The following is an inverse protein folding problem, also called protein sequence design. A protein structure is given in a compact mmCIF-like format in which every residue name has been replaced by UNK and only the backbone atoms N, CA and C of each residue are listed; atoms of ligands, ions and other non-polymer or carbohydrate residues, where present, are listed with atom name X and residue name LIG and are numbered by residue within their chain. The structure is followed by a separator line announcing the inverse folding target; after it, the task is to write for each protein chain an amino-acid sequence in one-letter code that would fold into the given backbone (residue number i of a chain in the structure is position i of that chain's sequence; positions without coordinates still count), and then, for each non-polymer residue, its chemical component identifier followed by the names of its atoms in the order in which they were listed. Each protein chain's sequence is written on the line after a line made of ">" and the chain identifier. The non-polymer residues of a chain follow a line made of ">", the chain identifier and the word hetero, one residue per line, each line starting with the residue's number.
data_IF_706780869624
#
_entry.id   IF_706780869624
#
_cell.length_a   1.000
_cell.length_b   1.000
_cell.length_c   1.000
_cell.angle_alpha   90.00
_cell.angle_beta   90.00
_cell.angle_gamma   90.00
#
_symmetry.space_group_name_H-M   'P 1'
#
loop_
_entity.id
_entity.type
_entity.pdbx_description
1 polymer ?
#
# COMPACT_ATOMS: atom_id res chain seq x y z
N UNK A 1 -22.16 -3.34 -60.05
CA UNK A 1 -21.39 -4.95 -59.57
C UNK A 1 -20.46 -4.04 -57.88
N UNK A 2 -21.31 -3.50 -57.59
CA UNK A 2 -20.89 -2.24 -55.61
C UNK A 2 -21.60 -2.79 -54.94
N UNK A 3 -22.60 -4.03 -54.78
CA UNK A 3 -23.68 -3.66 -53.62
C UNK A 3 -23.90 -5.59 -52.83
N UNK A 4 -23.09 -6.31 -53.17
CA UNK A 4 -23.08 -7.33 -52.61
C UNK A 4 -22.09 -7.58 -51.45
N UNK A 5 -20.54 -7.29 -52.43
CA UNK A 5 -18.97 -7.42 -51.70
C UNK A 5 -19.44 -5.92 -50.51
N UNK A 6 -20.13 -4.76 -50.45
CA UNK A 6 -20.18 -4.01 -49.17
C UNK A 6 -21.30 -4.88 -47.97
N UNK A 7 -21.87 -5.55 -48.63
CA UNK A 7 -23.23 -5.93 -47.69
C UNK A 7 -22.50 -6.86 -46.71
N UNK A 8 -21.53 -8.05 -47.05
CA UNK A 8 -21.07 -9.06 -46.83
C UNK A 8 -19.99 -8.73 -45.59
N UNK A 9 -19.26 -7.56 -46.04
CA UNK A 9 -17.82 -6.72 -45.24
C UNK A 9 -18.66 -5.90 -44.11
N UNK A 10 -19.90 -5.62 -44.28
CA UNK A 10 -20.86 -5.08 -43.08
C UNK A 10 -21.30 -5.83 -42.10
N UNK A 11 -21.92 -6.90 -42.86
CA UNK A 11 -22.26 -7.90 -41.80
C UNK A 11 -21.37 -8.81 -41.36
N UNK A 12 -19.86 -8.97 -41.45
CA UNK A 12 -18.80 -9.68 -40.89
C UNK A 12 -18.54 -8.72 -40.05
N UNK A 13 -18.82 -7.34 -39.76
CA UNK A 13 -18.57 -6.35 -39.10
C UNK A 13 -19.18 -5.68 -38.17
N UNK A 14 -20.39 -6.15 -37.92
CA UNK A 14 -21.29 -6.22 -37.25
C UNK A 14 -21.54 -7.68 -36.29
N UNK A 15 -21.15 -8.86 -37.29
CA UNK A 15 -21.21 -10.16 -35.94
C UNK A 15 -20.08 -10.15 -35.26
N UNK A 16 -18.93 -9.45 -35.85
CA UNK A 16 -17.46 -8.99 -34.97
C UNK A 16 -18.04 -8.38 -33.50
N UNK A 17 -18.45 -7.11 -33.99
CA UNK A 17 -19.07 -6.27 -32.79
C UNK A 17 -19.88 -6.70 -32.08
N UNK A 18 -21.09 -8.06 -32.67
CA UNK A 18 -21.95 -8.94 -32.04
C UNK A 18 -21.27 -9.69 -31.14
N UNK A 19 -20.20 -10.39 -31.48
CA UNK A 19 -19.56 -11.43 -30.53
C UNK A 19 -18.74 -10.83 -29.54
N UNK A 20 -18.10 -9.27 -29.90
CA UNK A 20 -17.75 -8.59 -28.71
C UNK A 20 -18.14 -8.53 -27.28
N UNK A 21 -19.71 -7.72 -28.15
CA UNK A 21 -20.47 -7.34 -27.38
C UNK A 21 -21.26 -8.50 -26.05
N UNK A 22 -21.16 -9.78 -27.22
CA UNK A 22 -21.57 -10.96 -26.05
C UNK A 22 -20.34 -11.23 -25.31
N UNK A 23 -19.27 -10.94 -26.02
CA UNK A 23 -18.37 -11.53 -24.98
C UNK A 23 -18.12 -10.69 -23.67
N UNK A 24 -18.44 -9.40 -23.94
CA UNK A 24 -18.09 -8.25 -22.46
C UNK A 24 -19.35 -8.53 -21.77
N UNK A 25 -21.09 -8.88 -22.27
CA UNK A 25 -21.80 -9.40 -21.43
C UNK A 25 -21.49 -10.74 -20.78
N UNK A 26 -20.78 -11.52 -21.37
CA UNK A 26 -20.00 -12.41 -20.53
C UNK A 26 -18.96 -12.62 -19.30
N UNK A 27 -18.15 -11.78 -19.62
CA UNK A 27 -16.91 -11.22 -18.89
C UNK A 27 -18.26 -10.09 -17.48
N UNK A 28 -19.19 -9.61 -17.80
CA UNK A 28 -19.52 -8.88 -17.15
C UNK A 28 -20.42 -9.40 -16.11
N UNK A 29 -21.00 -10.73 -17.06
CA UNK A 29 -21.99 -11.32 -15.74
C UNK A 29 -21.33 -12.85 -15.15
N UNK A 30 -19.59 -12.50 -15.07
CA UNK A 30 -19.16 -13.39 -14.92
C UNK A 30 -18.34 -12.81 -13.83
N UNK A 31 -18.17 -11.77 -13.91
CA UNK A 31 -17.58 -10.54 -12.64
C UNK A 31 -18.82 -10.57 -11.96
N UNK A 32 -19.92 -10.02 -12.51
CA UNK A 32 -20.76 -10.08 -11.35
C UNK A 32 -21.41 -11.43 -10.71
N UNK A 33 -20.84 -12.56 -10.97
CA UNK A 33 -21.04 -13.68 -10.22
C UNK A 33 -20.35 -13.95 -9.17
N UNK A 34 -18.91 -13.67 -10.12
CA UNK A 34 -17.86 -13.62 -8.63
C UNK A 34 -17.51 -12.76 -7.65
N UNK A 35 -18.46 -11.80 -8.15
CA UNK A 35 -18.51 -10.73 -7.12
C UNK A 35 -19.59 -11.05 -6.33
N UNK A 36 -20.89 -11.65 -6.43
CA UNK A 36 -22.06 -11.87 -5.88
C UNK A 36 -21.79 -12.96 -4.78
N UNK A 37 -20.90 -13.88 -5.80
CA UNK A 37 -20.02 -15.41 -4.93
C UNK A 37 -19.14 -14.56 -3.86
N UNK A 38 -18.30 -13.63 -4.28
CA UNK A 38 -17.49 -13.20 -3.03
C UNK A 38 -18.03 -12.65 -2.14
N UNK A 39 -19.45 -11.76 -2.28
CA UNK A 39 -19.95 -11.22 -0.98
C UNK A 39 -20.55 -11.86 -0.61
N UNK A 40 -20.98 -12.98 -1.02
CA UNK A 40 -21.76 -14.14 -0.31
C UNK A 40 -20.91 -14.42 0.49
N UNK A 41 -19.92 -15.14 0.35
CA UNK A 41 -18.43 -15.50 1.01
C UNK A 41 -18.01 -15.10 1.90
N UNK A 42 -17.95 -13.90 1.87
CA UNK A 42 -17.90 -12.58 2.77
C UNK A 42 -19.12 -12.92 3.70
N UNK A 43 -20.20 -12.36 3.17
CA UNK A 43 -21.66 -12.67 4.30
C UNK A 43 -22.36 -14.22 4.95
N UNK A 44 -21.00 -15.32 4.55
CA UNK A 44 -21.25 -16.44 4.73
C UNK A 44 -19.97 -16.67 6.31
N UNK A 45 -18.86 -16.09 5.72
CA UNK A 45 -17.62 -16.16 6.92
C UNK A 45 -18.02 -14.86 7.88
N UNK A 46 -18.96 -14.49 7.87
CA UNK A 46 -19.58 -12.96 8.63
C UNK A 46 -20.22 -13.71 10.14
N UNK A 47 -21.26 -14.34 9.87
CA UNK A 47 -21.72 -15.69 10.94
C UNK A 47 -20.86 -15.92 11.56
N UNK A 48 -19.86 -16.53 10.95
CA UNK A 48 -18.81 -17.24 11.56
C UNK A 48 -17.57 -16.23 12.59
N UNK A 49 -17.61 -15.11 11.61
CA UNK A 49 -16.82 -13.93 12.54
C UNK A 49 -17.49 -13.49 13.84
N UNK A 50 -18.62 -13.13 13.66
CA UNK A 50 -19.46 -12.75 14.81
C UNK A 50 -19.68 -13.66 15.60
N UNK A 51 -19.37 -15.31 15.39
CA UNK A 51 -19.35 -16.70 16.70
C UNK A 51 -17.94 -16.97 17.09
N UNK A 52 -17.20 -15.87 16.62
CA UNK A 52 -15.48 -16.34 16.56
C UNK A 52 -15.16 -15.18 17.31
N UNK A 53 -15.94 -14.36 17.50
CA UNK A 53 -15.92 -13.09 18.14
C UNK A 53 -16.45 -13.00 19.32
N UNK A 54 -17.65 -13.57 19.52
CA UNK A 54 -18.21 -13.73 21.32
C UNK A 54 -17.20 -15.04 21.67
N UNK A 55 -16.12 -15.79 20.91
CA UNK A 55 -15.18 -16.66 21.74
C UNK A 55 -13.62 -15.59 21.94
N UNK A 56 -13.66 -14.24 21.64
CA UNK A 56 -12.46 -13.40 21.56
C UNK A 56 -13.07 -12.78 22.90
N UNK A 57 -12.07 -12.83 24.00
CA UNK A 57 -11.39 -12.08 25.22
C UNK A 57 -11.30 -10.78 24.73
N UNK A 58 -11.60 -9.69 24.39
CA UNK A 58 -11.18 -8.49 23.66
C UNK A 58 -11.51 -7.64 24.64
N UNK A 59 -11.22 -7.46 25.48
CA UNK A 59 -11.87 -6.26 27.12
C UNK A 59 -13.13 -6.53 27.07
N UNK A 60 -14.18 -6.73 28.37
CA UNK A 60 -15.46 -6.43 28.19
C UNK A 60 -16.34 -5.42 28.50
N UNK A 61 -15.37 -4.64 27.73
CA UNK A 61 -15.67 -2.61 27.05
C UNK A 61 -16.58 -2.67 26.50
N UNK A 62 -18.35 -2.77 26.07
CA UNK A 62 -18.83 -2.59 24.71
C UNK A 62 -18.58 -1.95 23.48
N UNK A 63 -17.39 -0.60 24.20
CA UNK A 63 -17.46 0.69 23.07
C UNK A 63 -16.42 -0.12 22.22
N UNK A 64 -15.27 -0.93 22.46
CA UNK A 64 -14.36 -1.25 22.10
C UNK A 64 -14.91 -2.38 20.68
N UNK A 65 -15.82 -2.85 21.06
CA UNK A 65 -16.80 -4.15 20.46
C UNK A 65 -17.54 -3.24 19.27
N UNK A 66 -17.93 -2.12 19.61
CA UNK A 66 -18.88 -1.20 18.37
C UNK A 66 -17.96 -0.49 17.46
N UNK A 67 -16.22 -0.11 17.76
CA UNK A 67 -15.81 0.53 17.22
C UNK A 67 -14.97 -0.48 15.96
N UNK A 68 -15.03 -2.02 16.60
CA UNK A 68 -14.45 -3.09 15.58
C UNK A 68 -15.63 -3.63 14.73
N UNK A 69 -16.68 -3.60 15.14
CA UNK A 69 -18.08 -3.69 13.85
C UNK A 69 -17.89 -2.76 12.90
N UNK A 70 -17.82 -1.32 13.32
CA UNK A 70 -18.05 -0.07 12.36
C UNK A 70 -17.07 -0.23 11.37
N UNK A 71 -15.66 -0.96 11.79
CA UNK A 71 -14.67 -0.47 10.61
C UNK A 71 -14.76 -1.91 9.55
N UNK A 72 -15.39 -3.01 10.15
CA UNK A 72 -15.78 -3.83 9.15
C UNK A 72 -17.31 -3.50 8.69
N UNK A 73 -18.22 -3.25 9.27
CA UNK A 73 -19.33 -2.72 8.24
C UNK A 73 -18.67 -1.42 7.21
N UNK A 74 -18.05 -0.74 7.37
CA UNK A 74 -17.60 0.65 6.73
C UNK A 74 -16.83 -0.22 5.05
N UNK A 75 -15.58 -1.34 5.74
CA UNK A 75 -15.11 -1.41 4.16
C UNK A 75 -15.32 -2.55 3.77
N UNK A 76 -16.56 -3.53 3.86
CA UNK A 76 -17.81 -4.21 3.26
C UNK A 76 -18.91 -3.39 2.60
N UNK A 77 -19.43 -2.62 2.76
CA UNK A 77 -20.06 -1.30 2.66
C UNK A 77 -19.17 -0.61 1.04
N UNK A 78 -18.46 -0.43 1.48
CA UNK A 78 -16.95 0.26 0.66
C UNK A 78 -17.03 -0.67 -0.59
N UNK A 79 -16.69 -1.84 -0.06
CA UNK A 79 -16.48 -3.43 -1.49
C UNK A 79 -17.45 -3.02 -2.15
N UNK A 80 -19.10 -2.88 -1.40
CA UNK A 80 -19.84 -3.20 -1.99
C UNK A 80 -20.35 -2.57 -3.45
N UNK A 81 -20.25 -1.01 -2.86
CA UNK A 81 -20.36 0.28 -3.54
C UNK A 81 -19.31 -0.27 -5.14
N UNK A 82 -17.97 -0.42 -5.00
CA UNK A 82 -17.20 -0.63 -5.78
C UNK A 82 -17.31 -1.38 -6.64
N UNK A 83 -17.81 -2.51 -6.62
CA UNK A 83 -18.45 -4.03 -7.36
C UNK A 83 -19.52 -3.36 -7.87
N UNK A 84 -20.65 -2.65 -7.10
CA UNK A 84 -21.84 -2.41 -8.59
C UNK A 84 -21.75 -1.50 -8.93
N UNK A 85 -20.68 -0.46 -8.76
CA UNK A 85 -20.38 1.14 -9.76
C UNK A 85 -19.36 0.76 -10.34
N UNK A 86 -19.00 0.46 -11.88
CA UNK A 86 -17.50 0.52 -12.23
C UNK A 86 -16.45 1.16 -11.08
N UNK A 87 -16.08 0.67 -10.74
CA UNK A 87 -15.47 1.45 -9.73
C UNK A 87 -14.01 1.96 -10.30
N UNK A 88 -13.12 3.23 -9.48
CA UNK A 88 -12.07 4.05 -9.66
C UNK A 88 -10.75 2.60 -9.77
N UNK A 89 -11.19 1.86 -8.31
CA UNK A 89 -10.71 0.91 -8.12
C UNK A 89 -9.88 -0.26 -8.84
N UNK A 90 -8.64 -0.67 -9.20
CA UNK A 90 -8.28 -1.93 -10.23
C UNK A 90 -8.73 -3.39 -9.26
N UNK A 91 -8.91 -3.97 -10.19
CA UNK A 91 -9.37 -5.38 -9.46
C UNK A 91 -8.47 -5.57 -8.52
N UNK A 92 -7.05 -5.34 -8.39
CA UNK A 92 -5.89 -6.05 -7.86
C UNK A 92 -6.26 -5.22 -6.53
N UNK A 93 -6.67 -3.74 -6.59
CA UNK A 93 -6.62 -2.92 -5.49
C UNK A 93 -7.85 -3.46 -4.25
N UNK A 94 -9.04 -4.16 -4.93
CA UNK A 94 -10.33 -4.49 -4.48
C UNK A 94 -10.20 -5.93 -3.54
N UNK A 95 -8.98 -6.73 -4.24
CA UNK A 95 -8.11 -7.65 -3.15
C UNK A 95 -7.62 -7.08 -2.34
N UNK A 96 -6.57 -6.39 -2.12
CA UNK A 96 -6.36 -5.69 -0.74
C UNK A 96 -7.00 -5.65 -0.17
N UNK A 97 -8.74 -4.68 -0.04
CA UNK A 97 -9.42 -4.35 0.51
C UNK A 97 -10.16 -5.65 1.11
N UNK A 98 -10.27 -6.37 0.31
CA UNK A 98 -10.92 -7.94 1.22
C UNK A 98 -10.06 -8.41 1.80
N UNK A 99 -8.80 -9.38 1.79
CA UNK A 99 -7.77 -9.41 2.64
C UNK A 99 -7.77 -8.77 3.86
N UNK A 100 -8.16 -7.45 3.69
CA UNK A 100 -7.86 -6.36 4.95
C UNK A 100 -9.30 -6.42 5.68
N UNK A 101 -10.10 -6.93 4.74
CA UNK A 101 -11.64 -7.20 5.86
C UNK A 101 -11.31 -8.50 6.51
N UNK A 102 -11.06 -9.58 5.69
CA UNK A 102 -10.60 -10.76 6.03
C UNK A 102 -9.96 -10.62 7.91
N UNK A 103 -8.70 -10.10 7.40
CA UNK A 103 -7.67 -9.66 8.65
C UNK A 103 -8.00 -9.10 9.62
N UNK A 104 -9.15 -8.15 9.62
CA UNK A 104 -9.81 -7.02 10.75
C UNK A 104 -11.04 -7.95 11.23
N UNK A 105 -11.75 -9.08 10.60
CA UNK A 105 -12.68 -9.80 11.05
C UNK A 105 -11.97 -10.75 11.91
N UNK A 106 -10.72 -11.17 11.27
CA UNK A 106 -10.14 -12.60 12.55
C UNK A 106 -9.83 -11.82 13.78
N UNK A 107 -9.87 -10.64 13.48
CA UNK A 107 -9.60 -9.73 15.24
C UNK A 107 -7.97 -9.85 15.75
N UNK A 108 -7.26 -9.29 14.40
CA UNK A 108 -6.19 -9.24 14.66
C UNK A 108 -5.78 -7.72 14.51
N UNK A 109 -4.86 -6.81 14.87
CA UNK A 109 -4.90 -5.83 15.17
C UNK A 109 -3.65 -5.36 14.47
N UNK A 110 -2.41 -6.04 14.18
CA UNK A 110 -1.30 -5.78 13.33
C UNK A 110 -1.16 -6.44 12.08
N UNK A 111 -0.94 -6.18 11.09
CA UNK A 111 -0.57 -6.79 9.65
C UNK A 111 0.45 -5.68 8.77
N UNK A 112 0.99 -6.48 7.52
CA UNK A 112 2.01 -6.12 6.98
C UNK A 112 1.04 -6.52 5.41
N UNK A 113 1.06 -5.01 4.67
CA UNK A 113 0.88 -5.15 3.15
C UNK A 113 2.18 -5.01 2.33
N UNK A 114 2.75 -5.56 1.89
CA UNK A 114 3.73 -5.89 0.99
C UNK A 114 3.40 -5.33 -0.47
N UNK A 115 4.26 -4.36 -0.93
CA UNK A 115 3.87 -3.83 -2.13
C UNK A 115 4.82 -3.43 -2.76
N UNK A 116 5.55 -3.70 -4.47
CA UNK A 116 6.21 -2.64 -4.89
C UNK A 116 6.50 -1.17 -4.58
N UNK A 117 7.12 -0.89 -4.74
CA UNK A 117 7.23 0.72 -5.11
C UNK A 117 6.56 1.11 -6.28
N UNK A 118 5.89 2.40 -6.57
CA UNK A 118 5.40 2.91 -7.78
C UNK A 118 4.09 2.26 -7.75
N UNK A 119 3.98 1.09 -7.36
CA UNK A 119 1.71 0.72 -7.64
C UNK A 119 0.95 1.05 -6.96
N UNK A 120 1.22 2.35 -6.26
CA UNK A 120 0.31 3.56 -5.84
C UNK A 120 -0.19 3.50 -4.38
N UNK A 121 0.14 3.01 -4.04
CA UNK A 121 0.67 2.60 -1.73
C UNK A 121 -0.24 3.97 -1.27
N UNK A 122 -0.26 5.38 -1.97
CA UNK A 122 -0.74 6.78 -1.12
C UNK A 122 -2.14 6.51 -1.88
N UNK A 123 -2.44 6.32 -2.96
CA UNK A 123 -3.75 6.45 -3.12
C UNK A 123 -4.36 5.04 -1.85
N UNK A 124 -3.98 3.68 -1.91
CA UNK A 124 -4.23 2.35 -1.24
C UNK A 124 -4.73 3.38 0.61
N UNK A 125 -3.14 4.24 0.90
CA UNK A 125 -3.82 5.02 2.18
C UNK A 125 -5.17 5.49 2.41
N UNK A 126 -5.28 6.42 1.25
CA UNK A 126 -6.63 7.45 1.15
C UNK A 126 -7.71 6.57 0.98
N UNK A 127 -7.84 5.18 0.27
CA UNK A 127 -8.69 4.21 -0.10
C UNK A 127 -9.39 3.99 1.18
N UNK A 128 -8.50 3.23 1.74
CA UNK A 128 -8.45 2.31 3.30
C UNK A 128 -8.89 3.19 4.50
N UNK A 129 -8.46 4.14 4.38
CA UNK A 129 -9.09 5.58 5.43
C UNK A 129 -10.45 5.70 4.75
N UNK A 130 -11.10 5.89 3.89
CA UNK A 130 -12.17 6.17 3.37
C UNK A 130 -12.88 4.87 3.84
N UNK A 131 -12.45 3.80 3.43
CA UNK A 131 -12.78 2.40 3.32
C UNK A 131 -13.52 2.74 4.98
N UNK A 132 -12.57 2.18 5.79
CA UNK A 132 -12.40 2.23 6.89
C UNK A 132 -13.55 3.11 7.89
N UNK A 133 -13.69 4.27 6.99
CA UNK A 133 -13.90 5.41 8.26
C UNK A 133 -13.80 5.78 9.66
N UNK A 134 -12.22 5.78 10.06
CA UNK A 134 -11.96 6.26 11.90
C UNK A 134 -10.80 7.37 11.66
N UNK A 135 -10.64 8.03 12.96
CA UNK A 135 -9.28 8.36 12.69
C UNK A 135 -8.26 7.73 12.68
N UNK A 136 -7.46 7.99 11.49
CA UNK A 136 -6.37 7.43 10.70
C UNK A 136 -5.28 8.69 10.87
N UNK A 137 -4.33 7.64 11.49
CA UNK A 137 -2.64 8.31 11.25
C UNK A 137 -2.15 7.61 10.53
N UNK A 138 -1.22 8.29 9.46
CA UNK A 138 -0.05 8.28 8.78
C UNK A 138 1.24 8.70 8.93
N UNK A 139 2.05 7.50 9.11
CA UNK A 139 3.20 7.82 9.20
C UNK A 139 3.84 7.44 8.49
N UNK A 140 4.93 8.43 7.71
CA UNK A 140 5.70 8.30 6.21
C UNK A 140 7.32 8.85 7.07
N UNK A 141 8.18 7.86 6.38
CA UNK A 141 9.77 8.17 6.59
C UNK A 141 10.54 9.40 6.67
N UNK A 142 9.83 10.45 5.39
CA UNK A 142 10.67 11.77 5.50
C UNK A 142 9.58 12.83 5.32
N UNK A 143 9.69 14.30 5.47
CA UNK A 143 8.94 15.34 5.58
C UNK A 143 8.40 15.50 4.07
N UNK A 144 9.74 14.91 2.81
CA UNK A 144 9.11 14.97 1.49
C UNK A 144 8.04 14.14 0.80
N UNK A 145 7.67 13.05 1.44
CA UNK A 145 6.87 12.15 1.73
C UNK A 145 5.14 12.52 2.38
N UNK A 146 5.45 13.26 3.58
CA UNK A 146 4.33 13.48 3.92
C UNK A 146 3.81 15.21 3.26
N UNK A 147 4.86 15.93 2.39
CA UNK A 147 4.25 16.81 1.76
C UNK A 147 3.25 16.15 0.21
N UNK A 148 3.87 15.08 -0.16
CA UNK A 148 3.69 14.67 -1.50
C UNK A 148 2.69 14.05 -0.81
N UNK A 149 2.35 13.07 0.30
CA UNK A 149 1.18 12.17 0.34
C UNK A 149 0.05 12.83 0.71
N UNK A 150 0.35 14.32 1.31
CA UNK A 150 -0.95 14.98 1.62
C UNK A 150 -1.46 15.73 0.20
N UNK A 151 -0.25 16.30 -0.93
CA UNK A 151 -1.14 17.21 -1.95
C UNK A 151 -1.58 15.70 -2.47
N UNK A 152 -1.20 14.40 -2.73
CA UNK A 152 -2.04 13.69 -3.36
C UNK A 152 -3.67 13.68 -2.45
N UNK A 153 -3.12 13.06 -1.66
CA UNK A 153 -4.68 12.86 -0.78
C UNK A 153 -5.92 14.25 -1.02
N UNK A 154 -5.38 15.42 -0.75
CA UNK A 154 -6.04 16.75 -1.58
C UNK A 154 -6.62 16.78 -2.85
N UNK A 155 -5.41 16.11 -3.95
CA UNK A 155 -5.82 15.76 -5.67
C UNK A 155 -7.19 14.80 -5.54
N UNK A 156 -7.23 13.89 -5.13
CA UNK A 156 -8.20 13.04 -5.10
C UNK A 156 -9.21 12.89 -4.45
N UNK A 157 -9.34 13.85 -3.52
CA UNK A 157 -10.48 14.14 -2.46
C UNK A 157 -10.15 15.42 -1.86
N UNK A 158 -10.99 16.75 -2.97
CA UNK A 158 -11.11 17.99 -2.53
C UNK A 158 -11.35 18.07 -1.08
N UNK A 159 -12.83 17.55 -0.56
CA UNK A 159 -13.18 17.67 0.42
C UNK A 159 -12.85 17.18 2.10
N UNK A 160 -11.23 16.11 1.83
CA UNK A 160 -10.82 15.73 2.44
C UNK A 160 -10.25 16.63 3.83
N UNK A 161 -10.12 17.46 4.73
CA UNK A 161 -8.99 18.12 5.59
C UNK A 161 -7.87 17.45 6.26
N UNK A 162 -7.03 17.19 5.80
CA UNK A 162 -6.22 16.62 5.89
C UNK A 162 -5.19 17.41 6.83
N UNK A 163 -4.62 16.54 8.31
CA UNK A 163 -4.01 17.59 9.08
C UNK A 163 -2.27 16.80 9.09
N UNK A 164 -1.31 17.69 9.71
CA UNK A 164 0.16 17.38 9.14
C UNK A 164 0.91 18.21 10.92
N UNK A 165 1.34 16.85 10.99
CA UNK A 165 1.87 17.18 12.61
C UNK A 165 3.23 16.68 12.00
N UNK A 166 4.11 17.96 12.51
CA UNK A 166 5.90 17.93 12.64
C UNK A 166 6.47 18.82 13.02
N UNK A 167 7.46 19.12 12.94
CA UNK A 167 8.14 20.35 13.74
C UNK A 167 7.59 21.52 13.41
N UNK A 168 7.32 21.79 11.50
CA UNK A 168 6.81 23.05 11.46
C UNK A 168 5.49 23.13 11.46
N UNK A 169 4.42 21.91 11.68
CA UNK A 169 2.80 22.30 11.62
C UNK A 169 2.41 21.49 12.46
N UNK A 170 1.31 21.54 13.25
CA UNK A 170 0.20 20.53 14.68
C UNK A 170 -0.98 20.74 14.22
N UNK A 171 -1.25 20.71 12.90
CA UNK A 171 -2.89 20.63 12.64
C UNK A 171 -3.10 19.17 12.90
N UNK A 172 -4.19 19.38 13.06
CA UNK A 172 -4.93 17.87 13.03
C UNK A 172 -5.93 17.77 12.14
N UNK A 173 -6.18 16.80 11.28
CA UNK A 173 -7.58 16.52 10.25
C UNK A 173 -8.65 15.99 11.25
N UNK A 174 -9.54 16.16 10.68
CA UNK A 174 -10.95 15.90 11.15
C UNK A 174 -10.75 13.93 10.69
N UNK A 175 -10.48 13.28 9.72
CA UNK A 175 -10.44 11.98 9.75
C UNK A 175 -8.55 11.83 9.79
N UNK A 176 -8.18 12.17 8.88
CA UNK A 176 -6.91 11.73 8.55
C UNK A 176 -5.87 12.86 8.82
N UNK A 177 -4.58 12.03 9.91
CA UNK A 177 -3.51 12.94 10.46
C UNK A 177 -2.12 12.39 9.51
N UNK A 178 -0.84 13.16 9.39
CA UNK A 178 -0.29 12.78 8.39
C UNK A 178 0.90 13.11 9.12
N UNK A 179 2.21 12.39 9.86
CA UNK A 179 3.00 12.62 10.33
C UNK A 179 4.57 11.92 9.95
N UNK A 180 5.32 12.27 10.40
CA UNK A 180 7.07 11.82 10.24
C UNK A 180 7.12 10.76 11.53
N UNK A 181 8.08 9.92 10.97
CA UNK A 181 8.33 8.46 12.08
C UNK A 181 9.19 9.57 13.49
N UNK A 182 10.33 10.42 12.93
CA UNK A 182 11.14 11.39 13.97
C UNK A 182 9.97 12.34 14.71
N UNK A 183 8.96 12.31 14.28
CA UNK A 183 7.96 13.57 14.46
C UNK A 183 7.04 12.59 15.36
N UNK A 184 6.42 11.74 14.70
CA UNK A 184 5.66 10.58 15.88
C UNK A 184 6.79 10.25 17.53
N UNK A 185 7.92 10.32 17.44
CA UNK A 185 8.28 9.91 18.90
C UNK A 185 8.67 11.40 19.59
N UNK A 186 9.06 12.24 19.04
CA UNK A 186 9.34 13.32 19.84
C UNK A 186 7.49 14.26 20.45
N UNK A 187 6.08 13.88 19.36
CA UNK A 187 5.14 14.25 20.08
C UNK A 187 4.31 13.37 20.62
N UNK A 188 4.78 12.17 20.58
CA UNK A 188 3.97 11.58 21.67
C UNK A 188 4.67 11.83 22.83
N UNK A 189 5.57 11.84 22.60
CA UNK A 189 6.71 12.14 24.05
C UNK A 189 5.86 13.39 24.44
N UNK A 190 5.87 14.63 24.08
CA UNK A 190 5.28 15.69 24.14
C UNK A 190 3.85 15.82 24.51
N UNK A 191 3.46 14.34 24.60
CA UNK A 191 1.97 13.94 25.00
C UNK A 191 0.81 14.94 23.65
N UNK A 192 1.38 15.68 22.64
CA UNK A 192 0.41 15.96 21.34
C UNK A 192 0.18 15.39 20.42
N UNK A 193 0.86 13.93 20.46
CA UNK A 193 0.02 13.25 19.72
C UNK A 193 -0.99 11.76 20.74
N UNK A 194 -1.68 11.75 20.69
CA UNK A 194 -2.88 10.43 21.82
C UNK A 194 -3.08 9.85 21.33
N UNK A 195 -2.39 8.14 21.14
CA UNK A 195 -2.63 6.97 20.53
C UNK A 195 -3.89 6.83 20.93
N UNK A 196 -4.65 7.55 21.58
CA UNK A 196 -6.38 7.27 22.05
C UNK A 196 -6.93 7.99 21.18
N UNK A 197 -6.83 9.04 20.17
CA UNK A 197 -7.18 10.22 19.48
C UNK A 197 -7.21 9.25 18.12
N UNK A 198 -6.55 8.04 17.72
CA UNK A 198 -6.39 7.39 16.30
C UNK A 198 -7.67 5.75 16.78
N UNK A 199 -8.01 5.63 16.13
CA UNK A 199 -8.06 4.28 15.59
C UNK A 199 -7.27 3.66 14.16
N UNK A 200 -6.73 3.78 13.35
CA UNK A 200 -6.22 3.16 12.54
C UNK A 200 -4.39 3.93 12.17
N UNK A 201 -3.90 3.25 12.27
CA UNK A 201 -2.15 3.55 12.17
C UNK A 201 -1.59 3.04 10.98
N UNK A 202 -1.27 3.71 9.89
CA UNK A 202 -0.31 3.21 8.30
C UNK A 202 0.94 3.65 8.66
N UNK A 203 1.59 2.44 8.58
CA UNK A 203 3.15 2.39 8.76
C UNK A 203 3.52 2.87 7.35
N UNK A 204 4.11 3.73 6.81
CA UNK A 204 4.52 3.39 5.26
C UNK A 204 6.08 3.18 5.35
N UNK A 205 7.20 2.59 4.62
CA UNK A 205 8.19 2.21 4.77
C UNK A 205 8.59 1.45 5.93
N UNK A 206 7.65 0.64 6.47
CA UNK A 206 7.90 0.18 7.72
C UNK A 206 8.93 -0.77 8.53
N UNK A 207 9.64 -0.57 7.12
CA UNK A 207 11.02 -1.56 7.19
C UNK A 207 11.82 -1.05 8.06
N UNK A 208 11.72 0.49 7.72
CA UNK A 208 12.75 2.05 8.57
C UNK A 208 12.41 2.38 9.63
N UNK A 209 10.80 1.53 10.65
CA UNK A 209 10.74 1.75 11.70
C UNK A 209 11.33 1.28 13.42
N UNK A 210 11.87 0.44 12.42
CA UNK A 210 12.85 -0.79 13.55
C UNK A 210 13.76 -0.06 14.70
N UNK A 211 13.56 1.18 14.50
CA UNK A 211 14.67 1.58 15.96
C UNK A 211 13.92 1.38 16.95
N UNK A 212 14.56 1.34 18.16
CA UNK A 212 13.96 1.58 19.70
C UNK A 212 13.08 2.71 20.13
N UNK A 213 13.11 4.01 19.90
CA UNK A 213 12.60 4.42 20.05
C UNK A 213 11.00 4.90 18.66
N UNK A 214 11.22 4.71 17.76
CA UNK A 214 10.15 4.75 16.72
C UNK A 214 9.25 3.32 17.41
N UNK A 215 9.86 2.22 17.97
CA UNK A 215 9.20 1.03 18.36
C UNK A 215 8.11 1.24 19.61
N UNK A 216 9.05 1.95 20.69
CA UNK A 216 8.14 2.26 22.15
C UNK A 216 7.30 3.17 21.84
N UNK A 217 7.12 4.19 20.63
CA UNK A 217 6.20 4.67 19.96
C UNK A 217 5.19 3.87 19.63
N UNK A 218 4.96 2.89 18.77
CA UNK A 218 4.20 2.43 18.02
C UNK A 218 3.62 1.30 19.48
N UNK A 219 4.32 0.86 19.99
CA UNK A 219 3.68 0.26 20.93
C UNK A 219 2.82 0.96 21.80
N UNK A 220 2.81 1.87 22.07
CA UNK A 220 1.57 2.56 22.44
C UNK A 220 0.19 2.32 21.90
N UNK A 221 0.11 2.48 20.69
CA UNK A 221 -1.24 2.31 19.81
C UNK A 221 -1.55 0.58 19.92
N UNK A 222 -0.07 -0.42 20.01
CA UNK A 222 -0.51 -1.88 20.19
C UNK A 222 -1.03 -2.06 21.64
N UNK A 223 -0.79 -0.95 22.75
CA UNK A 223 -1.17 -1.45 24.08
C UNK A 223 -2.68 -0.63 24.27
N UNK A 224 -3.30 0.44 23.39
CA UNK A 224 -4.23 1.12 23.38
C UNK A 224 -5.34 -0.06 22.26
N UNK A 225 -4.81 -1.18 21.62
CA UNK A 225 -5.60 -2.55 20.69
C UNK A 225 -6.04 -1.64 19.39
N UNK A 226 -4.94 -0.54 18.76
CA UNK A 226 -4.83 0.23 17.60
C UNK A 226 -4.81 -0.66 16.25
N UNK A 227 -6.23 -0.78 15.18
CA UNK A 227 -5.15 -1.14 13.87
C UNK A 227 -4.05 -0.68 13.62
N UNK A 228 -3.14 -1.38 13.14
CA UNK A 228 -2.12 -1.04 12.73
C UNK A 228 -1.75 -1.74 11.32
N UNK A 229 -1.16 -1.26 9.99
CA UNK A 229 -0.97 -1.93 8.91
C UNK A 229 0.25 -1.31 8.25
N UNK A 230 0.72 -1.54 8.29
CA UNK A 230 2.30 -1.69 7.55
C UNK A 230 2.75 -2.28 6.20
N UNK A 231 3.16 -0.81 5.71
CA UNK A 231 3.11 -1.07 3.89
C UNK A 231 4.70 -0.81 3.97
N UNK A 232 4.83 -1.46 3.24
CA UNK A 232 6.55 -1.53 2.98
C UNK A 232 6.60 -2.53 1.63
N UNK A 233 8.16 -2.19 0.48
CA UNK A 233 8.70 -2.98 -0.12
C UNK A 233 9.44 -4.38 -0.05
N UNK A 234 9.22 -4.45 1.90
CA UNK A 234 10.31 -5.35 1.97
C UNK A 234 10.03 -5.75 3.89
N UNK A 235 10.18 -7.03 3.90
CA UNK A 235 9.82 -7.01 5.44
C UNK A 235 11.28 -7.45 6.46
N UNK A 236 12.54 -6.88 5.62
CA UNK A 236 14.02 -6.98 5.87
C UNK A 236 14.31 -5.55 6.08
N UNK A 237 14.91 -5.33 7.39
CA UNK A 237 15.81 -4.05 7.71
C UNK A 237 17.53 -4.42 8.35
N UNK A 238 18.17 -4.45 7.45
CA UNK A 238 19.74 -5.04 7.71
C UNK A 238 19.59 -6.60 7.29
N UNK A 239 20.30 -7.41 8.57
CA UNK A 239 20.63 -8.96 8.48
C UNK A 239 19.71 -9.53 10.02
N UNK A 240 19.36 -8.33 10.91
CA UNK A 240 18.89 -9.06 12.24
C UNK A 240 17.59 -7.89 12.73
N UNK A 241 16.98 -7.63 11.94
CA UNK A 241 15.83 -6.57 12.63
C UNK A 241 14.40 -7.18 11.04
N UNK A 242 13.60 -7.67 11.68
CA UNK A 242 12.51 -8.06 10.55
C UNK A 242 10.88 -7.47 10.89
N UNK A 243 10.18 -7.26 10.38
CA UNK A 243 8.53 -7.09 11.01
C UNK A 243 8.42 -8.43 11.02
N UNK A 244 7.54 -8.34 12.51
CA UNK A 244 6.82 -9.77 12.94
C UNK A 244 5.60 -9.03 12.77
N UNK A 245 5.22 -9.06 11.74
CA UNK A 245 3.17 -9.24 11.83
C UNK A 245 2.81 -10.08 10.28
N UNK A 246 1.69 -10.17 10.53
CA UNK A 246 1.19 -11.15 9.83
C UNK A 246 0.91 -10.51 8.33
N UNK A 247 1.29 -10.93 7.35
CA UNK A 247 0.50 -10.81 6.16
C UNK A 247 -0.35 -11.03 5.75
N UNK A 248 -0.99 -9.93 5.37
CA UNK A 248 -2.46 -9.34 4.89
C UNK A 248 -2.34 -9.41 3.25
N UNK A 249 -2.00 -9.06 2.77
CA UNK A 249 -1.44 -9.13 1.30
C UNK A 249 -0.11 -9.06 0.88
N UNK A 250 0.61 -9.46 -0.69
CA UNK A 250 1.59 -9.66 -1.12
C UNK A 250 2.00 -9.63 -2.00
N UNK A 251 2.26 -8.83 -3.19
CA UNK A 251 2.66 -8.85 -4.78
C UNK A 251 4.08 -8.25 -4.76
N UNK A 252 4.89 -9.13 -5.77
CA UNK A 252 6.04 -9.17 -6.37
C UNK A 252 5.92 -8.03 -7.54
N UNK A 253 7.30 -7.83 -7.69
CA UNK A 253 7.72 -6.95 -8.98
C UNK A 253 7.10 -7.72 -10.25
N UNK A 254 7.54 -9.10 -10.38
CA UNK A 254 7.33 -9.77 -11.22
C UNK A 254 5.44 -9.59 -11.54
N UNK A 255 4.63 -10.11 -10.48
CA UNK A 255 3.25 -9.74 -10.66
C UNK A 255 2.59 -8.33 -11.10
N UNK A 256 3.52 -7.39 -10.93
CA UNK A 256 2.94 -5.75 -10.69
C UNK A 256 3.56 -5.37 -12.01
N UNK A 257 4.32 -6.07 -12.75
CA UNK A 257 4.74 -5.47 -14.24
C UNK A 257 4.38 -6.94 -15.10
N UNK A 258 3.93 -7.27 -15.18
CA UNK A 258 2.55 -8.83 -16.04
C UNK A 258 1.38 -8.24 -15.60
N UNK A 259 0.75 -7.63 -14.79
CA UNK A 259 -0.80 -6.85 -14.29
C UNK A 259 -0.45 -5.33 -15.33
N UNK A 260 0.89 -4.82 -15.63
CA UNK A 260 0.81 -3.14 -15.91
C UNK A 260 0.38 -2.33 -15.21
N UNK A 261 0.96 -2.85 -13.98
CA UNK A 261 1.20 -1.57 -12.73
C UNK A 261 2.66 -1.59 -12.75
N UNK A 262 3.55 -1.74 -13.44
CA UNK A 262 4.66 -1.26 -13.45
C UNK A 262 5.09 -1.47 -15.10
N UNK A 263 5.79 -0.75 -15.46
CA UNK A 263 6.95 -1.32 -16.51
C UNK A 263 7.87 -2.17 -16.62
N UNK A 264 8.10 -2.68 -17.30
CA UNK A 264 8.96 -3.76 -17.59
C UNK A 264 10.34 -3.55 -17.12
N UNK A 265 11.22 -4.69 -16.56
CA UNK A 265 12.41 -3.95 -15.84
C UNK A 265 13.66 -4.71 -16.88
N UNK A 266 14.59 -3.54 -17.38
CA UNK A 266 15.52 -3.77 -18.39
C UNK A 266 16.89 -3.90 -17.67
N UNK A 267 17.29 -4.98 -17.10
CA UNK A 267 18.65 -4.69 -16.27
C UNK A 267 20.11 -5.12 -17.02
N UNK A 268 20.77 -4.44 -17.11
CA UNK A 268 22.24 -4.31 -17.91
C UNK A 268 23.38 -4.36 -17.37
N UNK A 269 24.58 -5.84 -17.07
CA UNK A 269 25.01 -5.68 -16.14
C UNK A 269 26.53 -5.71 -17.24
N UNK A 270 27.12 -4.25 -16.77
CA UNK A 270 28.14 -4.56 -17.17
C UNK A 270 29.74 -4.93 -16.05
N UNK A 271 30.15 -5.82 -16.70
CA UNK A 271 31.54 -6.06 -15.45
C UNK A 271 32.98 -4.96 -15.77
N UNK A 272 33.38 -4.71 -14.70
CA UNK A 272 34.18 -3.87 -15.20
C UNK A 272 35.71 -4.69 -13.82
N UNK A 273 36.45 -3.93 -14.27
CA UNK A 273 38.10 -4.79 -13.56
C UNK A 273 38.00 -3.91 -11.96
N UNK A 274 36.87 -3.35 -11.51
CA UNK A 274 37.21 -2.77 -10.30
C UNK A 274 36.51 -3.38 -9.01
N UNK A 275 37.51 -3.48 -7.99
CA UNK A 275 37.03 -4.13 -6.90
C UNK A 275 36.98 -2.77 -6.03
N UNK A 276 35.68 -2.94 -4.80
CA UNK A 276 35.44 -2.00 -4.42
C UNK A 276 35.24 -2.75 -3.12
N UNK A 277 35.68 -4.13 -2.39
CA UNK A 277 36.27 -4.91 -1.82
C UNK A 277 37.12 -4.23 -0.56
N UNK A 278 37.95 -2.92 -0.85
CA UNK A 278 38.52 -2.13 -0.13
C UNK A 278 37.77 -0.91 0.13
N UNK A 279 36.69 -0.60 -0.11
CA UNK A 279 36.17 0.47 0.51
C UNK A 279 35.55 -0.22 1.78
N UNK A 280 35.96 0.65 3.03
CA UNK A 280 35.40 0.47 4.48
C UNK A 280 34.19 0.11 4.47
N UNK A 281 33.41 -0.90 5.48
CA UNK A 281 32.47 -0.62 5.71
C UNK A 281 32.16 -0.21 6.89
N UNK A 282 31.84 0.69 7.31
CA UNK A 282 30.49 0.85 8.31
C UNK A 282 30.42 0.22 9.70
N UNK A 283 29.93 0.46 10.57
CA UNK A 283 28.78 -0.18 11.84
C UNK A 283 28.23 -0.97 11.08
N UNK A 284 27.12 0.18 10.60
CA UNK A 284 25.88 -0.68 9.81
C UNK A 284 26.23 -1.40 8.90
N UNK A 285 27.22 -1.88 8.63
CA UNK A 285 27.01 -2.95 7.62
C UNK A 285 27.41 -2.18 5.85
N UNK A 286 27.25 -0.80 5.96
CA UNK A 286 27.12 0.18 4.80
C UNK A 286 28.63 0.54 3.96
N UNK A 287 28.95 0.67 3.03
CA UNK A 287 30.53 1.40 2.56
C UNK A 287 30.11 2.65 2.89
N UNK A 288 31.60 2.96 3.55
CA UNK A 288 31.47 4.39 3.40
C UNK A 288 31.98 5.04 2.36
N UNK A 289 31.35 5.83 2.24
CA UNK A 289 30.91 6.28 0.99
C UNK A 289 31.90 7.67 0.54
N UNK A 290 33.10 8.20 1.28
CA UNK A 290 34.06 8.99 0.46
C UNK A 290 34.53 8.01 0.12
N UNK A 291 35.18 6.81 0.60
CA UNK A 291 35.92 5.74 -0.15
C UNK A 291 36.00 5.24 -1.02
N UNK A 292 34.23 4.76 -1.07
CA UNK A 292 33.41 4.22 -2.03
C UNK A 292 33.79 5.37 -3.24
N UNK A 293 33.07 6.28 -3.27
CA UNK A 293 33.86 7.01 -4.39
C UNK A 293 35.52 7.18 -4.84
N UNK A 294 36.10 7.26 -4.12
CA UNK A 294 38.05 7.59 -4.55
C UNK A 294 37.73 5.93 -5.05
N UNK A 295 37.11 4.91 -4.90
CA UNK A 295 37.65 3.66 -6.07
C UNK A 295 36.69 3.98 -6.94
N UNK A 296 35.54 4.15 -7.21
CA UNK A 296 34.63 4.49 -8.16
C UNK A 296 35.31 5.68 -9.17
N UNK A 297 35.70 6.83 -8.69
CA UNK A 297 36.38 7.71 -9.64
C UNK A 297 37.66 7.52 -10.05
N UNK A 298 38.62 6.33 -9.47
CA UNK A 298 39.95 6.23 -9.78
C UNK A 298 39.85 4.79 -10.62
N UNK A 299 39.07 4.44 -10.79
CA UNK A 299 38.37 3.13 -11.30
C UNK A 299 38.18 3.55 -12.85
N UNK A 300 37.56 4.52 -13.23
CA UNK A 300 36.86 4.85 -14.35
C UNK A 300 35.73 4.08 -14.78
N UNK A 301 34.98 3.97 -13.77
CA UNK A 301 33.99 3.47 -13.53
C UNK A 301 32.63 3.97 -14.16
N UNK A 302 32.36 5.36 -13.74
CA UNK A 302 32.00 6.11 -14.55
C UNK A 302 32.12 6.35 -15.97
N UNK A 303 33.07 6.56 -16.27
CA UNK A 303 33.07 6.56 -17.87
C UNK A 303 32.50 5.67 -18.82
N UNK A 304 32.76 3.96 -17.91
CA UNK A 304 31.84 3.10 -18.68
C UNK A 304 30.84 3.02 -18.70
N UNK A 305 29.87 3.27 -17.55
CA UNK A 305 29.14 4.01 -17.17
C UNK A 305 27.85 4.98 -18.07
N UNK A 306 28.96 5.72 -18.57
CA UNK A 306 28.28 6.65 -19.40
C UNK A 306 28.52 6.56 -20.87
N UNK A 307 29.57 5.35 -21.28
CA UNK A 307 29.68 4.34 -22.73
C UNK A 307 28.45 4.19 -22.64
N UNK A 308 28.60 2.68 -21.69
CA UNK A 308 27.00 1.82 -21.76
C UNK A 308 25.91 2.87 -21.86
N UNK A 309 25.50 3.53 -21.16
CA UNK A 309 24.60 4.65 -21.12
C UNK A 309 24.23 5.24 -22.50
N UNK A 310 25.19 5.63 -23.02
CA UNK A 310 25.43 6.54 -24.58
C UNK A 310 25.33 4.71 -25.54
N UNK A 311 25.85 4.06 -25.66
CA UNK A 311 25.60 3.00 -26.42
C UNK A 311 24.19 2.31 -26.82
N UNK A 312 23.41 2.25 -25.53
CA UNK A 312 22.14 1.51 -25.24
C UNK A 312 20.95 2.44 -25.19
N UNK A 313 20.98 4.08 -24.62
CA UNK A 313 20.07 4.88 -24.63
C UNK A 313 20.01 6.16 -25.89
N UNK A 314 21.43 6.21 -26.28
CA UNK A 314 21.26 7.54 -27.64
C UNK A 314 20.60 6.43 -28.81
N UNK A 315 19.29 7.57 -28.89
CA UNK A 315 18.57 7.76 -29.95
C UNK A 315 19.52 8.78 -30.71
#
# INVERSE_FOLDING_TARGET
>A
MFSQYSIIAINSQLEKMLKTMENQVSEASMVDLNIATKINDIEKKFPSLLSQYQSFNRGNNPKDILIWMQKIKNIISYLKIHYQEFGILRERQIRIFEDMAEFIASGKTEGTIKLPTGVGKTILFLEASKAINQRTLIVVPTNILLDQTVNKIQEFNLDLEVGTVNSRSKTFGKQTTVTTYASLVSQINRGTISPKDFDLVFLDEAHRSLTDPIQESIDKFRKENKLIVNFTATDKYGENKKLNSEIIFEMSIDEAVTEGLLCGIKCIFVKTNISVLDAKVSKSGEYNTNDLNKILQKGGVLLSCIDVYSKLFKD
#
